data_IF_127203652081
#
_entry.id   IF_127203652081
#
_cell.length_a   1.000
_cell.length_b   1.000
_cell.length_c   1.000
_cell.angle_alpha   90.00
_cell.angle_beta   90.00
_cell.angle_gamma   90.00
#
_symmetry.space_group_name_H-M   'P 1'
#
loop_
_entity.id
_entity.type
_entity.pdbx_description
1 polymer ?
#
# COMPACT_ATOMS: atom_id res chain seq x y z
N UNK A 1 5.59 -24.68 -43.52
CA UNK A 1 5.47 -23.55 -42.89
C UNK A 1 6.38 -22.55 -43.80
N UNK A 2 5.95 -21.55 -44.10
CA UNK A 2 6.68 -20.16 -44.49
C UNK A 2 7.47 -19.38 -43.38
N UNK A 3 8.60 -19.63 -43.74
CA UNK A 3 9.73 -18.57 -42.63
C UNK A 3 9.56 -17.25 -41.89
N UNK A 4 8.44 -16.30 -42.86
CA UNK A 4 7.99 -14.94 -43.07
C UNK A 4 6.59 -15.23 -42.06
N UNK A 5 5.86 -16.31 -42.21
CA UNK A 5 4.59 -15.81 -41.52
C UNK A 5 4.80 -16.55 -40.02
N UNK A 6 5.73 -17.42 -40.13
CA UNK A 6 6.04 -17.79 -38.93
C UNK A 6 7.13 -16.40 -37.78
N UNK A 7 7.88 -15.63 -38.62
CA UNK A 7 8.24 -14.41 -38.10
C UNK A 7 7.49 -13.31 -37.43
N UNK A 8 6.61 -13.23 -38.59
CA UNK A 8 5.26 -12.22 -38.09
C UNK A 8 4.35 -12.73 -37.24
N UNK A 9 4.26 -14.43 -37.09
CA UNK A 9 3.41 -14.80 -35.74
C UNK A 9 4.09 -14.47 -34.21
N UNK A 10 5.57 -14.52 -34.41
CA UNK A 10 5.68 -14.29 -33.37
C UNK A 10 6.53 -12.95 -33.07
N UNK A 11 6.44 -11.93 -34.03
CA UNK A 11 6.52 -10.43 -33.53
C UNK A 11 4.81 -9.91 -33.29
N UNK A 12 3.92 -10.56 -33.79
CA UNK A 12 2.57 -10.29 -33.61
C UNK A 12 2.27 -10.61 -32.15
N UNK A 13 2.73 -12.22 -31.63
CA UNK A 13 2.60 -12.72 -30.28
C UNK A 13 3.27 -11.77 -29.14
N UNK A 14 4.55 -11.60 -29.68
CA UNK A 14 5.65 -9.97 -28.86
C UNK A 14 5.07 -8.78 -28.68
N UNK A 15 3.95 -8.43 -29.31
CA UNK A 15 3.77 -6.81 -29.20
C UNK A 15 2.66 -7.04 -28.70
N UNK A 16 1.65 -8.07 -28.27
CA UNK A 16 0.60 -8.68 -27.71
C UNK A 16 0.99 -8.68 -26.35
N UNK A 17 2.21 -9.61 -25.91
CA UNK A 17 2.65 -9.78 -24.72
C UNK A 17 3.19 -8.13 -24.12
N UNK A 18 3.60 -7.16 -24.68
CA UNK A 18 4.40 -6.57 -24.86
C UNK A 18 3.45 -5.35 -24.14
N UNK A 19 1.86 -5.33 -25.01
CA UNK A 19 0.87 -3.89 -24.67
C UNK A 19 0.28 -4.41 -23.20
N UNK A 20 0.15 -6.07 -23.33
CA UNK A 20 -0.58 -6.35 -22.24
C UNK A 20 0.08 -6.42 -20.60
N UNK A 21 1.79 -6.64 -20.47
CA UNK A 21 2.24 -5.72 -19.84
C UNK A 21 2.33 -4.54 -19.71
N UNK A 22 2.25 -3.54 -20.19
CA UNK A 22 2.26 -2.44 -20.08
C UNK A 22 0.95 -1.97 -19.69
N UNK A 23 -0.08 -2.65 -20.12
CA UNK A 23 -1.30 -2.09 -19.42
C UNK A 23 -1.46 -3.12 -17.84
N UNK A 24 -0.69 -3.78 -17.29
CA UNK A 24 -0.89 -3.91 -16.41
C UNK A 24 0.01 -3.06 -15.35
N UNK A 25 1.32 -2.05 -16.33
CA UNK A 25 2.07 -1.25 -15.32
C UNK A 25 1.24 -0.23 -15.20
N UNK A 26 0.59 0.46 -15.58
CA UNK A 26 -0.27 1.33 -16.21
C UNK A 26 -1.48 1.32 -14.87
N UNK A 27 -2.04 0.23 -14.77
CA UNK A 27 -3.26 0.22 -14.03
C UNK A 27 -2.57 -0.20 -12.37
N UNK A 28 -1.33 -0.21 -11.98
CA UNK A 28 -0.69 -0.78 -11.24
C UNK A 28 -0.30 0.41 -10.45
N UNK A 29 0.52 1.40 -11.33
CA UNK A 29 0.40 2.85 -11.26
C UNK A 29 -0.26 3.43 -10.87
N UNK A 30 -1.58 3.45 -11.29
CA UNK A 30 -2.87 4.24 -11.29
C UNK A 30 -3.50 3.92 -9.86
N UNK A 31 -3.11 2.27 -9.11
CA UNK A 31 -3.57 2.05 -8.47
C UNK A 31 -2.82 2.41 -6.80
N UNK A 32 -1.53 2.69 -7.23
CA UNK A 32 -0.79 3.45 -6.22
C UNK A 32 -1.11 4.66 -5.93
N UNK A 33 -1.47 5.28 -6.82
CA UNK A 33 -1.50 7.02 -6.77
C UNK A 33 -2.94 7.22 -6.39
N UNK A 34 -3.84 6.46 -6.89
CA UNK A 34 -4.91 6.79 -6.53
C UNK A 34 -5.64 6.75 -4.85
N UNK A 35 -6.07 7.86 -4.99
CA UNK A 35 -6.50 7.78 -3.47
C UNK A 35 -7.59 7.31 -3.12
N UNK A 36 -7.74 5.91 -1.49
CA UNK A 36 -8.79 5.63 -1.98
C UNK A 36 -9.34 5.99 -0.19
N UNK A 37 -10.48 5.87 0.30
CA UNK A 37 -10.85 6.50 1.20
C UNK A 37 -11.46 5.24 2.05
N UNK A 38 -11.15 5.40 3.46
CA UNK A 38 -12.11 4.36 4.30
C UNK A 38 -13.31 4.72 4.73
N UNK A 39 -14.44 3.90 5.13
CA UNK A 39 -16.12 4.83 5.41
C UNK A 39 -15.82 5.77 6.35
N UNK A 40 -14.56 5.86 7.13
CA UNK A 40 -14.22 7.38 8.46
C UNK A 40 -14.32 8.37 7.33
N UNK A 41 -13.41 8.06 6.25
CA UNK A 41 -12.82 9.36 5.64
C UNK A 41 -13.96 9.67 4.65
N UNK A 42 -14.69 8.17 4.21
CA UNK A 42 -15.62 9.05 2.80
C UNK A 42 -16.65 10.03 3.64
N UNK A 43 -17.31 9.54 5.85
CA UNK A 43 -18.08 10.15 5.94
C UNK A 43 -17.17 11.51 6.10
N UNK A 44 -16.36 12.08 6.73
CA UNK A 44 -15.51 13.39 7.22
C UNK A 44 -15.50 13.91 5.49
N UNK A 45 -14.95 13.62 4.46
CA UNK A 45 -15.10 13.79 3.39
C UNK A 45 -16.66 14.79 2.76
N UNK A 46 -17.28 13.60 3.22
CA UNK A 46 -19.22 14.46 2.72
C UNK A 46 -19.59 15.35 3.54
N UNK A 47 -18.50 15.98 5.04
CA UNK A 47 -18.66 17.25 5.55
C UNK A 47 -17.60 18.30 4.99
N UNK A 48 -16.80 17.63 4.48
CA UNK A 48 -15.70 18.75 3.96
C UNK A 48 -16.39 19.87 2.42
N UNK A 49 -15.69 20.64 2.51
CA UNK A 49 -16.47 21.83 1.67
C UNK A 49 -15.47 21.44 0.72
N UNK A 50 -16.23 20.78 -0.51
CA UNK A 50 -15.99 19.93 -2.45
C UNK A 50 -15.53 18.64 -1.98
N UNK A 51 -16.10 18.14 -0.83
CA UNK A 51 -16.00 16.33 -0.73
C UNK A 51 -14.54 15.92 -1.01
N UNK A 52 -13.63 16.48 -0.85
CA UNK A 52 -12.08 16.05 -1.30
C UNK A 52 -11.28 16.45 0.18
N UNK A 53 -10.85 15.29 0.72
CA UNK A 53 -9.85 15.26 1.80
C UNK A 53 -8.30 15.98 1.22
N UNK A 54 -7.62 16.83 1.81
CA UNK A 54 -6.36 17.08 1.59
C UNK A 54 -4.92 15.93 2.10
N UNK A 55 -4.53 15.78 1.39
CA UNK A 55 -3.09 14.74 1.62
C UNK A 55 -2.08 15.53 1.64
N UNK A 56 -1.71 14.87 3.38
CA UNK A 56 0.22 15.37 3.33
C UNK A 56 1.08 14.56 3.09
N UNK A 57 2.19 14.59 2.31
CA UNK A 57 3.15 13.33 2.44
C UNK A 57 4.01 13.40 3.64
N UNK A 58 3.82 12.68 4.45
CA UNK A 58 4.67 12.26 5.65
C UNK A 58 5.59 11.72 4.78
N UNK A 59 5.91 10.83 3.73
CA UNK A 59 6.94 10.57 3.04
C UNK A 59 6.30 10.29 1.54
N UNK A 60 7.67 10.70 0.35
CA UNK A 60 7.19 11.03 -0.04
C UNK A 60 8.36 9.98 -1.34
N UNK A 61 9.37 9.74 -0.98
CA UNK A 61 10.41 8.68 -1.88
C UNK A 61 9.76 6.96 -1.64
N UNK A 62 9.96 6.26 -2.26
CA UNK A 62 9.66 4.60 -2.07
C UNK A 62 10.59 4.31 -1.43
N UNK A 63 10.53 2.78 -0.81
CA UNK A 63 11.08 2.54 0.46
C UNK A 63 11.23 0.99 -0.03
N UNK A 64 11.90 0.07 -0.24
CA UNK A 64 11.98 -1.45 0.41
C UNK A 64 12.61 -1.81 0.96
N UNK A 65 12.26 -2.75 1.68
CA UNK A 65 12.46 -3.65 2.57
C UNK A 65 12.46 -5.13 2.71
N UNK A 66 13.14 -6.11 2.99
CA UNK A 66 13.28 -7.64 2.69
C UNK A 66 12.23 -7.67 1.38
N UNK A 67 12.30 -7.04 -0.01
CA UNK A 67 11.46 -7.14 -0.84
C UNK A 67 10.64 -6.62 -0.94
N UNK A 68 10.09 -5.96 0.11
CA UNK A 68 7.96 -5.77 0.28
C UNK A 68 8.42 -3.83 0.05
N UNK A 69 8.02 -3.32 -1.01
CA UNK A 69 7.95 -1.89 -1.09
C UNK A 69 6.32 -1.15 -0.60
N UNK A 70 7.58 0.10 0.39
CA UNK A 70 6.54 0.75 0.47
C UNK A 70 6.52 2.18 -0.59
N UNK A 71 5.39 2.41 -0.79
CA UNK A 71 5.10 3.50 -2.28
C UNK A 71 4.83 4.83 -1.72
N UNK A 72 4.56 5.22 -0.76
CA UNK A 72 4.20 6.26 0.28
C UNK A 72 3.24 6.26 1.21
N UNK A 73 3.57 7.60 2.44
CA UNK A 73 2.75 7.61 3.53
C UNK A 73 2.14 8.44 3.68
N UNK A 74 0.85 9.22 3.20
CA UNK A 74 -0.16 10.12 3.25
C UNK A 74 -0.85 10.32 5.24
N UNK A 75 -0.69 11.72 5.13
CA UNK A 75 -1.69 11.81 6.48
C UNK A 75 -2.47 12.99 5.87
N UNK A 76 -4.01 12.30 6.23
CA UNK A 76 -5.34 13.32 5.76
C UNK A 76 -5.89 13.86 7.07
N UNK A 77 -5.14 15.19 7.38
CA UNK A 77 -5.76 15.73 8.54
C UNK A 77 -6.72 15.95 9.05
N UNK A 78 -7.89 16.44 7.85
CA UNK A 78 -9.23 16.29 8.27
C UNK A 78 -10.03 15.51 9.05
N UNK A 79 -9.40 13.91 8.38
CA UNK A 79 -10.06 12.35 9.58
C UNK A 79 -9.27 11.99 9.87
N UNK A 80 -7.84 13.05 10.44
CA UNK A 80 -7.00 12.33 11.63
C UNK A 80 -6.23 10.98 11.20
N UNK A 81 -5.84 10.49 9.55
CA UNK A 81 -5.89 9.26 9.03
C UNK A 81 -4.74 9.63 8.13
N UNK A 82 -3.88 7.75 8.92
CA UNK A 82 -2.33 8.12 7.95
C UNK A 82 -3.10 6.62 6.89
N UNK A 83 -2.85 6.78 5.60
CA UNK A 83 -2.84 5.66 4.75
C UNK A 83 -1.01 5.81 4.23
N UNK A 84 -0.94 4.49 4.29
CA UNK A 84 0.60 3.56 3.53
C UNK A 84 -0.06 2.19 2.37
N UNK A 85 0.60 3.08 1.20
CA UNK A 85 0.49 2.15 0.26
C UNK A 85 1.76 1.22 0.25
N UNK A 86 1.53 -0.24 0.19
CA UNK A 86 2.50 -1.47 0.40
C UNK A 86 2.36 -1.90 -0.89
N UNK A 87 3.64 -2.73 -1.32
CA UNK A 87 3.21 -4.00 -1.67
C UNK A 87 2.53 -5.26 -1.16
N UNK A 88 1.92 -6.14 -1.50
CA UNK A 88 1.24 -7.31 -0.94
C UNK A 88 2.51 -8.12 -0.51
N UNK A 89 2.31 -8.49 1.00
CA UNK A 89 3.32 -9.38 1.58
C UNK A 89 2.66 -10.62 1.58
N UNK A 90 2.93 -11.54 0.81
CA UNK A 90 2.71 -13.61 0.56
C UNK A 90 2.83 -13.92 1.56
N UNK A 91 3.78 -13.87 2.25
CA UNK A 91 4.80 -14.72 3.36
C UNK A 91 3.39 -14.59 4.67
N UNK A 92 2.43 -13.66 4.65
CA UNK A 92 1.98 -13.36 5.39
C UNK A 92 0.23 -13.34 5.21
N UNK A 93 -0.36 -14.72 5.54
CA UNK A 93 -1.27 -15.07 4.58
C UNK A 93 -2.36 -14.02 5.27
N UNK A 94 -2.20 -14.01 6.91
CA UNK A 94 -2.96 -12.66 7.55
C UNK A 94 -2.15 -11.49 7.82
N UNK A 95 -1.93 -10.65 6.98
CA UNK A 95 -0.82 -9.44 7.33
C UNK A 95 -1.61 -8.76 8.25
N UNK A 96 -1.28 -8.00 9.30
CA UNK A 96 -0.72 -7.27 10.10
C UNK A 96 -0.49 -5.70 9.90
N UNK A 97 -0.74 -4.94 10.64
CA UNK A 97 0.34 -3.52 9.87
C UNK A 97 -0.14 -3.09 11.79
N UNK A 98 0.91 -2.11 11.76
CA UNK A 98 1.16 -1.09 13.11
C UNK A 98 1.78 0.26 12.63
N UNK A 99 1.18 1.58 13.30
CA UNK A 99 2.50 2.58 13.23
C UNK A 99 2.67 2.51 14.97
N UNK A 100 4.28 2.78 14.57
CA UNK A 100 4.78 2.82 15.73
C UNK A 100 5.14 4.30 16.54
N UNK A 101 5.19 4.87 17.20
CA UNK A 101 5.33 6.30 17.73
C UNK A 101 6.99 6.25 18.37
N UNK A 102 7.95 7.45 18.50
CA UNK A 102 8.96 7.10 18.99
C UNK A 102 8.94 7.24 20.55
N UNK A 103 7.63 7.42 21.05
CA UNK A 103 7.44 7.05 22.42
C UNK A 103 6.91 5.80 22.81
N UNK A 104 7.10 5.14 21.20
CA UNK A 104 6.77 3.20 21.26
C UNK A 104 5.32 3.77 21.41
N UNK A 105 4.62 4.75 21.57
CA UNK A 105 3.05 4.18 21.00
C UNK A 105 2.66 3.35 19.98
N UNK A 106 1.69 2.41 19.95
CA UNK A 106 1.37 1.82 18.88
C UNK A 106 0.13 2.23 18.05
N UNK A 107 -0.47 2.50 17.23
CA UNK A 107 -1.72 2.82 16.30
C UNK A 107 -1.93 1.18 15.29
N UNK A 108 -2.80 0.76 15.33
CA UNK A 108 -3.18 -0.49 14.60
C UNK A 108 -3.76 -0.01 13.28
N UNK A 109 -2.91 -0.92 12.40
CA UNK A 109 -3.54 -0.60 11.09
C UNK A 109 -4.88 -1.48 10.78
N UNK A 110 -4.97 -1.67 9.55
CA UNK A 110 -6.42 -2.28 9.26
C UNK A 110 -6.46 -1.93 7.40
N UNK A 111 -6.66 -3.34 6.64
CA UNK A 111 -6.98 -2.67 5.10
C UNK A 111 -7.53 -3.77 4.50
N UNK A 112 -8.96 -3.20 3.52
CA UNK A 112 -9.94 -4.29 3.20
C UNK A 112 -9.21 -5.26 2.07
N UNK A 113 -9.61 -6.33 2.31
CA UNK A 113 -8.85 -7.43 1.82
C UNK A 113 -9.20 -7.44 0.18
N UNK A 114 -11.00 -7.13 0.05
CA UNK A 114 -11.21 -6.84 -0.96
C UNK A 114 -10.30 -5.42 -2.28
N UNK A 115 -9.59 -5.09 -1.57
CA UNK A 115 -9.27 -3.90 -2.32
C UNK A 115 -7.90 -4.58 -2.93
N UNK A 116 -7.57 -5.83 -2.30
CA UNK A 116 -5.98 -5.90 -3.02
C UNK A 116 -6.07 -6.07 -4.32
N UNK A 117 -5.42 -5.49 -5.09
CA UNK A 117 -5.44 -5.47 -6.49
C UNK A 117 -3.87 -5.43 -6.67
N UNK A 118 -3.88 -6.11 -7.72
CA UNK A 118 -2.10 -6.30 -8.34
C UNK A 118 -0.98 -6.61 -7.51
N UNK A 119 -1.47 -7.29 -6.04
CA UNK A 119 -0.43 -7.36 -5.42
C UNK A 119 -0.02 -5.88 -4.75
N UNK A 120 -1.04 -4.74 -4.12
CA UNK A 120 -0.48 -3.39 -3.90
C UNK A 120 -2.01 -2.83 -2.41
N UNK A 121 -1.42 -3.29 -1.58
CA UNK A 121 -2.39 -2.50 -0.48
C UNK A 121 -2.68 -1.66 0.10
N UNK A 122 -3.25 -1.31 0.60
CA UNK A 122 -3.40 0.49 0.67
C UNK A 122 -4.03 0.13 2.90
N UNK A 123 -3.03 0.26 3.43
CA UNK A 123 -3.44 0.44 5.05
C UNK A 123 -3.50 1.81 5.22
N UNK A 124 -4.77 1.48 6.55
CA UNK A 124 -5.51 2.75 7.32
C UNK A 124 -5.08 2.80 8.85
N UNK A 125 -4.94 3.58 8.91
CA UNK A 125 -4.41 3.86 10.42
C UNK A 125 -5.22 5.18 11.35
N UNK A 126 -6.36 5.25 11.65
CA UNK A 126 -7.24 6.04 11.91
C UNK A 126 -6.98 6.73 13.52
N UNK A 127 -7.39 7.95 13.76
CA UNK A 127 -7.00 8.64 14.84
C UNK A 127 -5.80 8.77 15.17
N UNK A 128 -5.12 9.44 14.28
CA UNK A 128 -3.86 9.47 14.40
C UNK A 128 -3.52 10.92 14.58
N UNK A 129 -3.28 11.55 15.78
CA UNK A 129 -3.13 12.63 16.19
C UNK A 129 -1.77 14.09 15.85
N UNK A 130 -0.65 12.98 16.05
CA UNK A 130 0.32 13.10 15.75
C UNK A 130 1.58 12.29 14.71
N UNK A 131 1.17 12.55 13.70
CA UNK A 131 2.01 12.09 12.71
C UNK A 131 3.07 12.41 12.75
N UNK A 132 4.15 13.41 12.94
CA UNK A 132 5.27 14.24 13.34
C UNK A 132 5.95 13.30 14.15
N UNK A 133 5.44 12.00 14.80
CA UNK A 133 6.52 11.29 16.20
C UNK A 133 6.25 10.30 15.39
N UNK A 134 5.87 9.78 14.44
CA UNK A 134 5.75 8.46 13.85
C UNK A 134 7.17 7.84 13.42
N UNK A 135 7.58 6.91 14.04
CA UNK A 135 8.91 6.48 13.70
C UNK A 135 9.12 5.45 12.71
N UNK A 136 8.09 4.55 12.56
CA UNK A 136 7.95 2.99 12.06
C UNK A 136 6.72 2.87 11.68
N UNK A 137 6.35 1.98 10.69
CA UNK A 137 5.68 1.31 9.78
C UNK A 137 5.91 -0.42 9.76
N UNK A 138 5.36 -1.15 10.76
CA UNK A 138 5.72 -2.61 11.19
C UNK A 138 4.59 -2.96 9.96
N UNK A 139 4.90 -3.98 9.30
CA UNK A 139 3.96 -5.26 8.65
C UNK A 139 3.88 -6.53 9.78
N UNK A 140 3.18 -7.08 10.12
CA UNK A 140 3.02 -8.47 10.99
C UNK A 140 2.02 -9.29 10.34
N UNK A 141 2.64 -10.53 10.82
CA UNK A 141 1.65 -11.50 10.19
C UNK A 141 1.07 -12.25 11.45
N UNK A 142 -0.56 -11.54 11.65
CA UNK A 142 -1.19 -11.79 12.97
C UNK A 142 -1.99 -13.20 12.57
N UNK A 143 -1.17 -14.53 11.54
CA UNK A 143 -2.19 -15.91 11.86
C UNK A 143 -1.17 -16.54 12.87
N UNK A 144 -0.01 -16.12 13.86
CA UNK A 144 1.13 -16.57 14.63
C UNK A 144 0.97 -15.62 15.79
N UNK A 145 -0.35 -15.23 16.57
CA UNK A 145 0.06 -14.41 17.77
C UNK A 145 0.91 -15.44 18.97
N UNK A 146 0.90 -17.02 18.73
CA UNK A 146 1.09 -17.24 19.70
C UNK A 146 2.66 -17.96 19.65
N UNK A 147 3.54 -17.88 18.45
CA UNK A 147 4.53 -18.27 18.53
C UNK A 147 5.56 -17.45 19.35
N UNK A 148 6.44 -18.45 19.97
CA UNK A 148 7.77 -17.91 20.95
C UNK A 148 9.02 -17.71 20.22
N UNK A 149 8.96 -17.78 19.02
CA UNK A 149 9.90 -17.11 18.06
C UNK A 149 8.95 -15.34 17.77
N UNK A 150 9.94 -14.58 17.81
CA UNK A 150 9.70 -13.06 16.82
C UNK A 150 8.25 -13.77 15.93
N UNK A 151 7.62 -12.76 16.31
CA UNK A 151 6.69 -12.43 14.93
C UNK A 151 7.65 -12.16 13.78
N UNK A 152 7.17 -12.31 12.50
CA UNK A 152 8.43 -12.36 11.21
C UNK A 152 7.60 -10.85 11.31
N UNK A 153 8.22 -9.73 10.99
CA UNK A 153 8.06 -8.29 11.45
C UNK A 153 8.58 -7.52 10.08
N UNK A 154 8.33 -7.00 9.19
CA UNK A 154 9.05 -5.87 8.36
C UNK A 154 8.33 -4.51 9.27
N UNK A 155 9.62 -4.23 9.37
CA UNK A 155 9.78 -2.31 9.79
C UNK A 155 10.35 -1.82 8.37
N UNK A 156 9.81 -0.73 8.13
CA UNK A 156 10.12 0.90 7.40
C UNK A 156 10.52 1.78 8.30
N UNK A 157 11.35 2.50 8.66
CA UNK A 157 11.69 3.55 9.29
C UNK A 157 10.68 4.61 8.18
N UNK A 158 9.92 5.35 9.32
CA UNK A 158 9.17 6.29 8.36
C UNK A 158 9.99 7.95 8.59
N UNK A 159 11.18 8.44 9.31
CA UNK A 159 11.99 9.10 9.44
C UNK A 159 13.59 8.17 8.97
#
# INVERSE_FOLDING_TARGET
>A
MNKKAVAAAVLVLAAFLLCGYGWRLHVRQELIETPVYSSFMRMIAGETPGGVLTEVALRSEKMRVEGIQLYHVRYYPQARTVVCTVDEVKKFPSMGARLIGENGAEISGWYLPAQIKQGVVKLFFEEVEHPETLAFLELIDVARPDSTEAEPTIRFPLK
#
